data_IF_284509179340
#
_entry.id   IF_284509179340
#
_cell.length_a   1.000
_cell.length_b   1.000
_cell.length_c   1.000
_cell.angle_alpha   90.00
_cell.angle_beta   90.00
_cell.angle_gamma   90.00
#
_symmetry.space_group_name_H-M   'P 1'
#
loop_
_entity.id
_entity.type
_entity.pdbx_description
1 polymer ?
#
# COMPACT_ATOMS: atom_id res chain seq x y z
N UNK A 1 4.64 -2.45 -2.54
CA UNK A 1 5.81 -1.73 -2.17
C UNK A 1 7.38 -1.96 -3.39
N UNK A 2 7.91 -3.06 -3.01
CA UNK A 2 8.92 -2.86 -3.88
C UNK A 2 8.82 -2.87 -5.23
N UNK A 3 7.74 -3.61 -6.12
CA UNK A 3 6.79 -3.32 -7.59
C UNK A 3 6.60 -2.23 -8.17
N UNK A 4 5.97 -1.17 -7.21
CA UNK A 4 5.47 -0.03 -7.57
C UNK A 4 7.43 1.02 -7.13
N UNK A 5 8.07 0.98 -6.18
CA UNK A 5 9.30 1.69 -6.16
C UNK A 5 10.18 1.36 -7.04
N UNK A 6 9.71 0.32 -7.68
CA UNK A 6 11.34 -0.46 -8.81
C UNK A 6 10.01 0.70 -9.84
N UNK A 7 8.82 0.73 -10.49
CA UNK A 7 8.46 1.39 -11.15
C UNK A 7 8.12 2.77 -11.19
N UNK A 8 8.33 3.81 -10.02
CA UNK A 8 7.43 5.01 -9.65
C UNK A 8 8.97 5.26 -9.32
N UNK A 9 9.82 5.25 -8.58
CA UNK A 9 10.90 5.83 -7.85
C UNK A 9 10.16 7.05 -7.24
N UNK A 10 9.55 6.45 -6.35
CA UNK A 10 8.64 7.39 -5.65
C UNK A 10 9.18 7.33 -3.92
N UNK A 11 8.95 8.21 -3.56
CA UNK A 11 9.34 8.34 -1.92
C UNK A 11 8.15 7.27 -1.18
N UNK A 12 8.22 6.43 0.10
CA UNK A 12 7.51 5.66 0.58
C UNK A 12 7.09 6.02 2.22
N UNK A 13 6.11 5.98 2.92
CA UNK A 13 5.82 6.07 4.03
C UNK A 13 5.78 5.06 4.77
N UNK A 14 7.03 4.76 5.46
CA UNK A 14 6.83 3.42 6.57
C UNK A 14 6.90 3.97 7.62
N UNK A 15 6.66 2.69 8.49
CA UNK A 15 6.70 2.88 10.05
C UNK A 15 8.14 2.69 10.45
N UNK A 16 8.72 4.28 11.76
CA UNK A 16 9.99 4.11 12.23
C UNK A 16 10.54 2.39 12.52
N UNK A 17 9.78 1.71 13.36
CA UNK A 17 10.10 0.49 13.81
C UNK A 17 10.67 -0.57 12.41
N UNK A 18 9.88 -0.13 11.14
CA UNK A 18 10.73 -0.61 9.91
C UNK A 18 12.14 -0.55 9.84
N UNK A 19 12.41 0.31 10.23
CA UNK A 19 13.95 0.84 9.96
C UNK A 19 14.84 0.40 10.59
N UNK A 20 14.86 -0.30 12.00
CA UNK A 20 14.97 -0.87 12.39
C UNK A 20 15.82 -2.63 12.44
N UNK A 21 14.99 -3.18 10.94
CA UNK A 21 14.72 -4.35 10.58
C UNK A 21 15.81 -4.48 9.48
N UNK A 22 17.15 -5.08 9.57
CA UNK A 22 18.08 -4.92 8.73
C UNK A 22 17.57 -4.95 7.35
N UNK A 23 17.19 -5.92 6.55
CA UNK A 23 17.31 -5.61 5.20
C UNK A 23 15.78 -5.18 4.90
N UNK A 24 14.81 -4.87 5.85
CA UNK A 24 13.16 -3.72 5.47
C UNK A 24 13.84 -2.19 5.52
N UNK A 25 14.75 -2.05 6.81
CA UNK A 25 15.37 -0.74 6.80
C UNK A 25 16.41 -0.04 6.16
N UNK A 26 17.31 -1.02 5.23
CA UNK A 26 18.09 -0.84 4.16
C UNK A 26 17.54 -0.81 2.81
N UNK A 27 15.95 -1.53 2.99
CA UNK A 27 15.40 -1.26 1.30
C UNK A 27 14.53 -0.11 1.58
N UNK A 28 14.23 0.64 2.52
CA UNK A 28 13.50 2.09 3.07
C UNK A 28 14.21 2.77 2.92
N UNK A 29 15.99 3.15 3.30
CA UNK A 29 16.44 3.98 3.06
C UNK A 29 16.92 3.82 1.65
N UNK A 30 16.95 2.81 0.64
CA UNK A 30 17.05 2.85 -0.67
C UNK A 30 16.28 3.57 -1.18
N UNK A 31 15.01 3.63 -1.19
CA UNK A 31 13.83 4.18 -1.40
C UNK A 31 13.19 5.54 -1.08
N UNK A 32 14.37 5.98 0.01
CA UNK A 32 14.02 7.44 0.59
C UNK A 32 12.71 7.37 1.17
N UNK A 33 12.71 6.38 1.89
CA UNK A 33 11.44 6.20 2.49
C UNK A 33 11.22 7.25 3.77
N UNK A 34 10.12 7.85 4.14
CA UNK A 34 9.67 8.68 4.84
C UNK A 34 9.43 7.86 5.84
N UNK A 35 10.10 7.60 7.33
CA UNK A 35 9.61 7.10 8.43
C UNK A 35 8.80 7.75 9.32
N UNK A 36 7.97 7.27 9.85
CA UNK A 36 7.24 7.93 10.94
C UNK A 36 6.69 6.93 12.32
N UNK A 37 6.86 8.15 13.26
CA UNK A 37 6.60 7.08 14.57
C UNK A 37 5.11 7.15 14.55
N UNK A 38 4.25 6.29 15.30
CA UNK A 38 2.84 6.20 15.67
C UNK A 38 3.08 6.23 17.22
N UNK A 39 3.63 7.33 17.62
CA UNK A 39 3.09 7.45 19.11
C UNK A 39 1.97 8.42 19.21
N UNK A 40 0.58 8.51 19.74
CA UNK A 40 -0.54 9.19 19.84
C UNK A 40 -0.83 10.07 18.52
N UNK A 41 -1.72 10.78 18.82
CA UNK A 41 -2.40 11.17 17.47
C UNK A 41 -2.17 13.04 17.23
N UNK A 42 -0.66 13.28 17.72
CA UNK A 42 -0.02 14.04 17.27
C UNK A 42 0.89 13.21 16.30
N UNK A 43 1.36 12.20 15.72
CA UNK A 43 1.94 11.90 15.27
C UNK A 43 1.17 11.78 13.73
N UNK A 44 0.30 12.09 13.60
CA UNK A 44 -0.46 12.18 12.47
C UNK A 44 -0.48 13.42 11.71
N UNK A 45 0.10 14.54 12.39
CA UNK A 45 0.53 15.79 12.23
C UNK A 45 1.76 15.61 11.63
N UNK A 46 2.81 15.19 11.75
CA UNK A 46 3.95 15.38 11.97
C UNK A 46 4.25 14.44 10.53
N UNK A 47 3.43 13.07 10.46
CA UNK A 47 3.49 12.37 8.94
C UNK A 47 3.03 13.34 7.82
N UNK A 48 1.98 14.37 8.14
CA UNK A 48 1.74 15.24 6.90
C UNK A 48 2.55 16.46 6.96
N UNK A 49 3.32 16.58 7.85
CA UNK A 49 4.64 17.55 7.47
C UNK A 49 5.45 17.11 6.74
N UNK A 50 6.41 16.42 7.55
CA UNK A 50 6.97 15.33 6.39
C UNK A 50 6.51 15.10 4.98
N UNK A 51 5.73 14.58 4.46
CA UNK A 51 5.11 14.28 3.69
C UNK A 51 5.22 15.69 3.07
N UNK A 52 4.83 16.83 2.99
CA UNK A 52 4.59 18.52 2.86
C UNK A 52 6.26 18.44 2.09
N UNK A 53 7.13 18.24 3.57
CA UNK A 53 8.53 18.57 2.82
C UNK A 53 8.97 17.71 2.17
N UNK A 54 8.69 16.36 1.87
CA UNK A 54 9.11 15.66 1.12
C UNK A 54 8.41 15.75 -0.59
N UNK A 55 7.31 16.04 -0.72
CA UNK A 55 6.42 16.73 -1.96
C UNK A 55 7.57 18.24 -1.80
N UNK A 56 7.69 19.30 -1.07
CA UNK A 56 8.63 20.44 -1.61
C UNK A 56 9.50 19.90 -2.27
N UNK A 57 10.46 19.13 -1.57
CA UNK A 57 12.06 18.97 -2.32
C UNK A 57 12.09 18.28 -3.34
N UNK A 58 10.66 17.96 -4.28
CA UNK A 58 10.83 17.72 -5.67
C UNK A 58 10.56 16.35 -5.86
N UNK A 59 9.30 15.35 -5.35
CA UNK A 59 9.15 14.51 -4.83
C UNK A 59 7.53 13.65 -5.54
N UNK A 60 7.68 12.66 -6.28
CA UNK A 60 6.74 12.01 -6.29
C UNK A 60 6.60 10.93 -4.53
N UNK A 61 5.43 11.29 -3.99
CA UNK A 61 5.56 10.27 -2.48
C UNK A 61 3.66 8.96 -3.47
N UNK A 62 4.52 8.15 -2.74
CA UNK A 62 3.39 7.28 -2.80
C UNK A 62 2.53 6.70 -1.13
N UNK A 63 1.51 6.86 -1.12
CA UNK A 63 0.49 6.56 0.00
C UNK A 63 -0.42 5.27 -0.26
N UNK A 64 -0.27 4.67 0.77
CA UNK A 64 -1.73 3.26 0.31
C UNK A 64 -2.41 3.75 1.66
N UNK A 65 -3.88 4.77 0.56
CA UNK A 65 -4.94 4.49 1.63
C UNK A 65 -5.87 3.63 2.22
N UNK A 66 -5.96 2.64 1.79
CA UNK A 66 -6.53 1.53 2.59
C UNK A 66 -5.60 1.39 3.83
N UNK A 67 -4.49 1.64 4.35
CA UNK A 67 -3.78 1.41 5.37
C UNK A 67 -3.89 0.03 5.71
N UNK A 68 -3.94 -0.56 4.59
CA UNK A 68 -3.72 -2.98 4.89
C UNK A 68 -3.90 -3.19 3.80
N UNK A 69 -3.16 -4.37 3.37
CA UNK A 69 -3.49 -5.14 2.01
C UNK A 69 -4.37 -6.36 2.45
N UNK A 70 -4.93 -6.36 0.51
CA UNK A 70 -6.00 -6.77 0.45
C UNK A 70 -5.89 -7.43 -0.33
N UNK A 71 -6.54 -8.67 -0.70
CA UNK A 71 -6.85 -9.88 -2.14
C UNK A 71 -6.79 -10.01 -3.05
N UNK A 72 -6.90 -8.61 -3.48
CA UNK A 72 -6.57 -8.30 -5.22
C UNK A 72 -7.98 -8.21 -5.89
N UNK A 73 -9.53 -8.36 -5.13
CA UNK A 73 -10.29 -8.35 -5.55
C UNK A 73 -12.00 -7.73 -4.17
N UNK A 74 -11.07 -7.08 -3.64
CA UNK A 74 -11.53 -6.02 -2.81
C UNK A 74 -10.88 -4.59 -2.78
N UNK A 75 -11.62 -3.75 -2.58
CA UNK A 75 -11.31 -2.21 -2.36
C UNK A 75 -11.61 -1.69 -1.29
N UNK A 76 -11.15 -1.54 -0.26
CA UNK A 76 -11.50 -0.87 1.43
C UNK A 76 -11.49 0.77 0.94
N UNK A 77 -12.38 1.27 2.05
CA UNK A 77 -12.47 2.82 2.44
C UNK A 77 -11.15 3.74 2.10
N UNK A 78 -11.20 4.48 1.47
CA UNK A 78 -9.50 5.02 1.92
C UNK A 78 -9.93 6.29 3.43
N UNK A 79 -9.48 6.06 3.56
CA UNK A 79 -8.44 6.78 5.02
C UNK A 79 -7.65 7.79 4.44
N UNK A 80 -8.50 9.43 4.47
CA UNK A 80 -8.47 10.45 3.49
C UNK A 80 -6.96 11.34 4.55
N UNK A 81 -6.62 10.65 5.61
CA UNK A 81 -5.72 11.82 6.54
C UNK A 81 -4.68 12.11 6.08
N UNK A 82 -3.87 11.07 5.35
CA UNK A 82 -2.44 11.36 4.59
C UNK A 82 -2.62 12.22 3.33
N UNK A 83 -3.70 12.52 2.87
CA UNK A 83 -4.27 13.26 1.74
C UNK A 83 -4.31 14.85 2.55
N UNK A 84 -4.74 14.67 3.48
CA UNK A 84 -4.59 16.48 4.28
C UNK A 84 -3.01 17.39 3.79
N UNK A 85 -2.11 16.19 3.25
CA UNK A 85 -0.81 16.66 3.07
C UNK A 85 -0.62 17.75 1.67
N UNK A 86 -2.27 17.44 0.76
CA UNK A 86 -2.34 18.19 -0.37
C UNK A 86 -3.33 19.61 0.02
N UNK A 87 -3.40 19.72 0.90
CA UNK A 87 -4.46 21.30 1.26
C UNK A 87 -4.03 22.22 2.24
N UNK A 88 -3.37 23.39 1.81
CA UNK A 88 -4.07 23.96 0.14
C UNK A 88 -2.94 22.90 -0.68
N UNK A 89 -3.68 23.00 -1.82
CA UNK A 89 -2.86 22.00 -3.11
C UNK A 89 -1.82 23.03 -3.41
N UNK A 90 -0.74 22.67 -3.26
CA UNK A 90 0.60 22.46 -3.33
C UNK A 90 0.69 22.73 -4.83
N UNK A 91 0.73 23.99 -5.51
CA UNK A 91 1.33 24.48 -7.58
C UNK A 91 2.16 23.30 -7.93
N UNK A 92 1.59 22.69 -9.08
CA UNK A 92 2.07 21.58 -9.90
C UNK A 92 2.16 20.23 -9.57
N UNK A 93 1.57 19.66 -8.57
CA UNK A 93 1.02 18.91 -7.64
C UNK A 93 0.10 17.99 -8.27
N UNK A 94 0.27 16.87 -9.00
CA UNK A 94 -0.66 15.66 -9.19
C UNK A 94 -1.15 15.32 -8.89
N UNK A 95 -2.21 14.41 -8.09
CA UNK A 95 -2.55 13.04 -7.91
C UNK A 95 -3.09 11.97 -8.76
N UNK A 96 -1.69 11.15 -8.99
CA UNK A 96 -1.87 10.02 -9.83
C UNK A 96 -2.67 8.43 -9.18
N UNK A 97 -3.68 8.58 -9.45
CA UNK A 97 -4.10 6.62 -8.63
C UNK A 97 -3.35 5.78 -9.48
N UNK A 98 -2.79 4.61 -9.05
CA UNK A 98 -2.49 3.64 -9.16
C UNK A 98 -3.12 1.94 -8.70
N UNK A 99 -3.62 1.43 -9.93
CA UNK A 99 -4.03 0.24 -9.44
C UNK A 99 -2.77 -0.75 -9.64
N UNK A 100 -2.76 -1.81 -8.36
CA UNK A 100 -2.14 -3.58 -8.97
C UNK A 100 -2.71 -3.99 -9.04
N UNK A 101 -2.30 -4.87 -9.72
CA UNK A 101 -3.67 -6.11 -10.56
C UNK A 101 -1.86 -7.27 -10.15
N UNK A 102 -2.41 -8.26 -9.34
CA UNK A 102 -1.47 -9.21 -9.09
C UNK A 102 -2.20 -10.56 -9.56
N UNK A 103 -3.33 -10.71 -10.26
CA UNK A 103 -4.15 -11.60 -11.20
C UNK A 103 -4.40 -12.49 -10.53
N UNK A 104 -4.11 -14.09 -11.18
CA UNK A 104 -4.73 -15.35 -10.06
C UNK A 104 -3.86 -15.39 -8.57
N UNK A 105 -2.79 -15.06 -8.70
CA UNK A 105 -2.02 -14.66 -7.31
C UNK A 105 -2.02 -14.05 -6.17
N UNK A 106 -3.23 -12.58 -6.36
CA UNK A 106 -3.69 -11.71 -5.50
C UNK A 106 -4.17 -12.46 -4.18
N UNK A 107 -4.74 -13.71 -4.09
CA UNK A 107 -5.24 -14.24 -3.37
C UNK A 107 -3.96 -15.13 -2.38
N UNK A 108 -3.41 -15.35 -3.62
CA UNK A 108 -2.46 -16.18 -2.57
C UNK A 108 -1.47 -15.48 -1.77
N UNK A 109 -0.98 -14.15 -2.57
CA UNK A 109 0.37 -13.09 -1.89
C UNK A 109 -0.18 -12.47 -0.70
N UNK A 110 -1.67 -12.10 -1.15
CA UNK A 110 -2.15 -11.40 -0.16
C UNK A 110 -1.69 -11.27 1.31
N UNK A 111 -1.50 -10.46 1.98
CA UNK A 111 -0.90 -10.10 3.51
C UNK A 111 -2.19 -9.65 4.21
N UNK A 112 -3.05 -11.35 4.39
CA UNK A 112 -4.48 -10.97 5.09
C UNK A 112 -4.71 -11.47 6.64
N UNK A 113 -5.07 -10.89 7.59
CA UNK A 113 -5.94 -11.51 8.93
C UNK A 113 -4.58 -11.67 9.62
N UNK A 114 -4.39 -12.49 10.65
CA UNK A 114 -3.19 -12.31 11.64
C UNK A 114 -1.83 -12.91 11.29
N UNK A 115 -2.01 -13.17 10.01
CA UNK A 115 -0.58 -13.73 8.86
C UNK A 115 0.48 -12.35 9.92
N UNK A 116 1.77 -13.24 10.07
CA UNK A 116 2.84 -12.32 10.67
C UNK A 116 3.26 -11.73 9.20
N UNK A 117 4.18 -10.74 8.92
CA UNK A 117 5.38 -10.13 8.26
C UNK A 117 5.87 -11.20 7.61
N UNK A 118 6.77 -11.84 8.45
CA UNK A 118 7.52 -12.77 8.35
C UNK A 118 7.33 -14.30 7.86
N UNK A 119 6.09 -14.40 7.74
CA UNK A 119 5.56 -15.70 7.63
C UNK A 119 4.81 -15.57 5.99
N UNK A 120 4.08 -14.05 5.56
CA UNK A 120 4.08 -13.68 4.85
C UNK A 120 5.22 -13.62 3.68
N UNK A 121 6.38 -13.05 4.30
CA UNK A 121 7.59 -13.03 3.56
C UNK A 121 8.14 -13.91 3.12
N UNK A 122 8.43 -15.17 3.70
CA UNK A 122 8.57 -16.91 3.80
C UNK A 122 7.83 -17.74 2.84
N UNK A 123 6.54 -17.13 2.84
CA UNK A 123 5.25 -18.09 2.08
C UNK A 123 5.57 -17.26 0.63
N UNK A 124 6.03 -16.13 0.28
CA UNK A 124 5.87 -15.40 -0.82
C UNK A 124 7.58 -15.89 -1.60
N UNK A 125 8.31 -15.54 -0.60
CA UNK A 125 9.96 -16.08 -0.92
C UNK A 125 10.17 -17.50 -1.24
N UNK A 126 9.73 -18.31 -0.55
CA UNK A 126 9.60 -19.66 -0.36
C UNK A 126 8.82 -20.26 -1.94
N UNK A 127 7.99 -19.61 -2.92
CA UNK A 127 7.44 -19.50 -3.62
C UNK A 127 7.63 -20.41 -4.84
N UNK A 128 7.44 -21.42 -5.48
CA UNK A 128 8.26 -21.51 -6.45
C UNK A 128 7.47 -20.94 -7.95
N UNK A 129 8.25 -20.44 -8.84
CA UNK A 129 7.98 -19.88 -10.42
C UNK A 129 7.71 -18.13 -9.98
N UNK A 130 7.58 -17.57 -10.49
CA UNK A 130 7.00 -16.48 -11.29
C UNK A 130 5.88 -15.66 -11.61
N UNK A 131 5.34 -15.06 -11.30
CA UNK A 131 3.50 -14.79 -11.46
C UNK A 131 3.55 -13.00 -11.77
N UNK A 132 2.95 -12.93 -13.50
CA UNK A 132 3.15 -11.34 -13.52
C UNK A 132 2.57 -10.63 -12.53
N UNK A 133 2.69 -9.14 -12.43
CA UNK A 133 2.22 -8.24 -11.52
C UNK A 133 1.83 -6.85 -12.72
N UNK A 134 0.81 -6.68 -13.16
CA UNK A 134 0.48 -5.40 -13.51
C UNK A 134 0.16 -4.55 -12.92
N UNK A 135 1.12 -3.38 -13.38
CA UNK A 135 0.94 -1.60 -12.38
C UNK A 135 -0.20 -1.01 -13.79
N UNK A 136 -0.79 -0.43 -13.45
CA UNK A 136 -1.97 0.57 -13.91
C UNK A 136 -1.80 1.93 -13.39
N UNK A 137 -0.70 2.64 -13.98
CA UNK A 137 -1.17 4.05 -13.79
C UNK A 137 -2.33 4.67 -14.45
N UNK A 138 -3.23 5.08 -13.39
CA UNK A 138 -4.57 6.14 -14.03
C UNK A 138 -4.13 7.24 -14.85
N UNK A 139 -5.29 7.95 -15.15
CA UNK A 139 -4.61 9.57 -15.32
C UNK A 139 -5.22 10.41 -14.07
N UNK A 140 -4.02 10.81 -14.00
CA UNK A 140 -3.47 11.96 -13.25
C UNK A 140 -4.70 12.88 -13.54
N UNK A 141 -4.84 13.78 -11.68
CA UNK A 141 -5.62 15.10 -12.21
C UNK A 141 -5.47 15.73 -10.83
N UNK A 142 -5.70 17.05 -10.95
CA UNK A 142 -5.36 18.28 -10.27
C UNK A 142 -6.08 18.20 -8.63
N UNK A 143 -5.42 17.75 -7.46
CA UNK A 143 -6.49 18.06 -6.09
C UNK A 143 -6.87 19.42 -6.09
N UNK A 144 -6.41 20.40 -7.15
CA UNK A 144 -7.38 21.58 -6.73
C UNK A 144 -8.75 21.58 -7.69
N UNK A 145 -8.56 20.71 -8.31
CA UNK A 145 -10.25 20.55 -8.60
C UNK A 145 -11.30 19.94 -7.65
N UNK A 146 -11.20 19.12 -6.73
CA UNK A 146 -11.78 18.50 -5.80
C UNK A 146 -11.26 19.12 -4.14
N UNK A 147 -12.23 19.60 -3.95
CA UNK A 147 -12.44 20.42 -2.62
C UNK A 147 -12.11 19.65 -1.23
N UNK A 148 -11.12 19.58 -0.86
CA UNK A 148 -10.63 18.43 0.42
C UNK A 148 -10.36 17.00 0.07
N UNK A 149 -9.45 16.62 1.28
CA UNK A 149 -8.86 15.71 1.09
C UNK A 149 -9.86 14.93 1.23
N UNK A 150 -11.57 14.41 1.30
CA UNK A 150 -12.25 13.95 1.10
C UNK A 150 -12.63 13.29 0.22
N UNK A 151 -12.82 14.75 -1.28
CA UNK A 151 -13.18 14.39 -2.55
C UNK A 151 -11.95 14.40 -3.29
N UNK A 152 -10.87 14.49 -2.98
CA UNK A 152 -9.55 13.44 -3.78
C UNK A 152 -10.03 12.20 -3.37
N UNK A 153 -9.56 11.84 -2.40
CA UNK A 153 -9.80 10.70 -1.95
C UNK A 153 -11.13 9.59 -2.36
N UNK A 154 -11.73 10.21 -2.64
CA UNK A 154 -13.15 9.69 -3.14
C UNK A 154 -12.91 9.45 -4.85
N UNK A 155 -12.41 10.57 -5.47
CA UNK A 155 -12.31 10.64 -6.95
C UNK A 155 -11.17 9.17 -7.15
N UNK A 156 -9.85 9.24 -6.11
CA UNK A 156 -9.03 8.51 -6.57
C UNK A 156 -9.38 6.62 -6.34
N UNK A 157 -10.61 6.97 -5.57
CA UNK A 157 -11.13 5.39 -4.99
C UNK A 157 -11.85 5.25 -6.24
N UNK A 158 -12.80 5.91 -6.98
CA UNK A 158 -13.85 6.00 -8.13
C UNK A 158 -12.84 5.08 -9.40
N UNK A 159 -11.84 5.91 -9.61
CA UNK A 159 -11.26 5.46 -10.54
C UNK A 159 -10.27 3.97 -10.25
N UNK A 160 -9.44 4.12 -9.31
CA UNK A 160 -9.15 2.83 -8.72
C UNK A 160 -10.36 1.10 -8.82
N UNK A 161 -11.12 2.04 -8.33
CA UNK A 161 -12.64 0.53 -8.21
C UNK A 161 -13.01 0.71 -9.77
N UNK A 162 -13.31 1.54 -10.73
CA UNK A 162 -13.59 1.07 -12.61
C UNK A 162 -12.60 0.37 -13.23
N UNK A 163 -10.85 0.81 -12.50
CA UNK A 163 -10.03 -0.01 -12.90
C UNK A 163 -10.00 -1.03 -12.76
N UNK A 164 -10.42 -1.84 -11.69
CA UNK A 164 -10.28 -3.08 -10.86
C UNK A 164 -12.09 -3.66 -11.31
N UNK A 165 -12.69 -3.26 -11.91
CA UNK A 165 -13.69 -3.71 -12.14
C UNK A 165 -13.36 -3.85 -13.48
N UNK A 166 -12.99 -3.05 -14.76
CA UNK A 166 -12.55 -3.73 -15.76
C UNK A 166 -11.23 -4.54 -16.12
N UNK A 167 -10.73 -5.03 -14.96
CA UNK A 167 -9.40 -6.08 -15.02
C UNK A 167 -9.70 -6.75 -14.05
N UNK A 168 -10.54 -6.95 -13.48
CA UNK A 168 -10.61 -8.53 -12.26
C UNK A 168 -12.13 -8.87 -12.27
N UNK A 169 -13.34 -8.15 -12.65
CA UNK A 169 -14.53 -8.32 -12.70
C UNK A 169 -14.97 -7.48 -11.49
N UNK A 170 -16.63 -8.09 -11.46
CA UNK A 170 -16.99 -7.46 -10.20
C UNK A 170 -16.08 -7.35 -8.61
N UNK A 171 -16.31 -6.41 -7.99
CA UNK A 171 -15.05 -6.67 -6.67
C UNK A 171 -16.46 -6.86 -5.67
N UNK A 172 -15.76 -7.71 -4.43
CA UNK A 172 -16.56 -8.39 -3.36
C UNK A 172 -15.87 -8.13 -2.32
N UNK A 173 -17.19 -8.45 -0.89
CA UNK A 173 -16.99 -7.46 0.21
C UNK A 173 -15.90 -8.30 0.63
N UNK A 174 -14.46 -7.88 1.21
CA UNK A 174 -13.16 -8.06 1.94
C UNK A 174 -13.33 -9.01 3.23
N UNK A 175 -13.36 -10.49 2.60
CA UNK A 175 -13.26 -11.66 3.98
C UNK A 175 -11.88 -11.03 4.91
N UNK A 176 -12.73 -10.60 5.85
CA UNK A 176 -10.87 -10.56 7.15
C UNK A 176 -10.38 -11.40 7.26
N UNK A 177 -11.18 -12.75 7.12
CA UNK A 177 -10.59 -14.18 7.13
C UNK A 177 -10.67 -14.72 6.11
N UNK A 178 -9.51 -15.09 5.78
CA UNK A 178 -8.78 -16.14 4.65
C UNK A 178 -8.07 -17.11 5.71
N UNK A 179 -8.29 -17.95 5.52
CA UNK A 179 -7.59 -19.37 6.26
C UNK A 179 -6.25 -18.88 5.61
N UNK A 180 -5.12 -19.49 6.60
CA UNK A 180 -4.02 -19.28 5.76
C UNK A 180 -3.89 -20.59 4.68
N UNK A 181 -3.43 -19.79 3.28
CA UNK A 181 -3.59 -20.89 2.61
C UNK A 181 -1.96 -21.65 2.69
N UNK A 182 -2.30 -22.97 2.80
CA UNK A 182 -1.01 -23.96 3.16
C UNK A 182 -0.12 -23.81 4.14
N UNK A 183 -0.30 -23.65 5.39
CA UNK A 183 0.75 -24.55 6.37
C UNK A 183 0.08 -25.30 7.04
N UNK A 184 0.14 -26.44 6.87
CA UNK A 184 0.20 -27.46 7.76
C UNK A 184 1.25 -27.80 8.64
N UNK A 185 1.66 -27.42 10.08
CA UNK A 185 2.31 -28.21 10.83
C UNK A 185 3.12 -29.35 10.55
N UNK A 186 3.94 -29.90 10.62
CA UNK A 186 4.25 -31.67 10.46
C UNK A 186 3.38 -31.86 11.73
N UNK A 187 3.01 -32.86 11.97
CA UNK A 187 2.71 -33.24 13.29
C UNK A 187 4.09 -33.84 14.30
N UNK A 188 3.52 -33.33 15.69
CA UNK A 188 4.83 -33.50 16.59
C UNK A 188 4.98 -34.97 16.28
N UNK A 189 6.12 -35.72 17.21
CA UNK A 189 6.16 -36.91 17.18
C UNK A 189 5.63 -37.05 18.49
N UNK A 190 4.46 -37.93 18.81
CA UNK A 190 4.51 -38.69 19.91
C UNK A 190 5.35 -38.52 20.63
N UNK A 191 5.95 -38.07 21.65
CA UNK A 191 6.84 -38.13 22.65
C UNK A 191 6.59 -39.94 23.22
N UNK A 192 7.42 -40.60 23.40
CA UNK A 192 7.55 -41.93 24.13
C UNK A 192 6.90 -42.09 25.43
#
# INVERSE_FOLDING_TARGET
>A
ILVLAGASGSAFVAKHELSEVPVIGWLCRLNRTVFVKRENRMGVAEQINALREALADNWSVTVFPEGTTTDNRSLLPFKTSLLSMLEPPPPGVLVQPVMLDYGPAGEEIGWIGDESGLNNARRVLGRRGSFPIRIRFLEPFSPAEFPGRKAIGAKARAEIEAAMIAAVGPLRDFAHTVAPVRYEAPAKPSEP
#
